data_IF_047348769542
#
_entry.id   IF_047348769542
#
_cell.length_a   1.000
_cell.length_b   1.000
_cell.length_c   1.000
_cell.angle_alpha   90.00
_cell.angle_beta   90.00
_cell.angle_gamma   90.00
#
_symmetry.space_group_name_H-M   'P 1'
#
loop_
_entity.id
_entity.type
_entity.pdbx_description
1 polymer ?
#
# COMPACT_ATOMS: atom_id res chain seq x y z
N UNK A 1 -19.72 28.83 -38.71
CA UNK A 1 -18.57 29.08 -39.67
C UNK A 1 -17.28 28.79 -39.19
N UNK A 2 -16.98 27.36 -39.89
CA UNK A 2 -15.94 26.97 -39.34
C UNK A 2 -14.44 27.03 -40.08
N UNK A 3 -13.53 27.35 -39.90
CA UNK A 3 -12.26 27.33 -40.92
C UNK A 3 -11.17 26.56 -40.35
N UNK A 4 -10.91 25.64 -41.17
CA UNK A 4 -9.85 24.80 -41.05
C UNK A 4 -8.12 25.51 -41.43
N UNK A 5 -7.37 25.96 -40.58
CA UNK A 5 -6.32 25.62 -40.84
C UNK A 5 -5.31 24.62 -40.62
N UNK A 6 -4.60 24.18 -41.11
CA UNK A 6 -3.56 22.87 -41.53
C UNK A 6 -2.65 22.81 -40.90
N UNK A 7 -1.65 21.83 -40.47
CA UNK A 7 -0.44 21.95 -39.87
C UNK A 7 0.57 23.07 -40.37
N UNK A 8 1.45 24.15 -39.51
CA UNK A 8 2.68 24.61 -39.44
C UNK A 8 3.64 23.55 -39.59
N UNK A 9 4.65 23.34 -40.58
CA UNK A 9 5.73 22.64 -39.98
C UNK A 9 6.83 23.60 -39.18
N UNK A 10 6.76 23.22 -37.91
CA UNK A 10 7.64 23.76 -37.11
C UNK A 10 8.96 22.97 -37.42
N UNK A 11 10.30 23.25 -37.97
CA UNK A 11 11.52 23.14 -37.66
C UNK A 11 11.90 22.36 -36.01
N UNK A 12 12.28 21.10 -35.52
CA UNK A 12 12.88 20.44 -34.61
C UNK A 12 14.11 21.52 -34.27
N UNK A 13 13.60 22.28 -32.84
CA UNK A 13 15.21 23.00 -32.79
C UNK A 13 15.12 21.69 -31.16
N UNK A 14 16.05 21.03 -31.60
CA UNK A 14 17.12 20.09 -30.63
C UNK A 14 17.62 21.02 -30.16
N UNK A 15 17.21 22.13 -29.39
CA UNK A 15 17.98 22.72 -28.20
C UNK A 15 18.29 21.46 -27.24
N UNK A 16 19.23 20.70 -27.23
CA UNK A 16 20.16 20.33 -25.91
C UNK A 16 20.34 21.45 -24.91
N UNK A 17 18.92 21.24 -24.13
CA UNK A 17 19.19 22.07 -22.81
C UNK A 17 19.77 20.87 -21.85
N UNK A 18 21.18 21.30 -22.01
CA UNK A 18 21.75 20.31 -21.11
C UNK A 18 21.47 20.68 -19.51
N UNK A 19 20.87 19.98 -18.71
CA UNK A 19 20.61 20.46 -17.35
C UNK A 19 22.04 20.16 -16.46
N UNK A 20 22.17 20.96 -15.54
CA UNK A 20 23.22 20.57 -14.26
C UNK A 20 22.40 20.11 -13.59
N UNK A 21 22.59 18.69 -13.37
CA UNK A 21 22.15 17.95 -12.29
C UNK A 21 22.75 17.90 -10.99
N UNK A 22 21.80 18.24 -9.79
CA UNK A 22 22.51 17.93 -8.33
C UNK A 22 22.01 16.61 -8.00
N UNK A 23 22.13 15.36 -8.03
CA UNK A 23 22.08 13.85 -7.46
C UNK A 23 22.54 13.66 -6.09
N UNK A 24 21.18 13.77 -5.23
CA UNK A 24 21.49 13.36 -3.79
C UNK A 24 20.68 11.35 -4.16
N UNK A 25 21.90 10.99 -3.53
CA UNK A 25 20.88 8.83 -3.36
C UNK A 25 21.63 8.41 -2.46
N UNK A 26 21.01 7.05 -1.92
CA UNK A 26 21.10 6.37 -1.28
C UNK A 26 20.44 6.47 -0.06
N UNK A 27 19.23 6.40 0.44
CA UNK A 27 19.03 6.47 1.92
C UNK A 27 18.44 5.11 1.98
N UNK A 28 19.21 4.42 2.80
CA UNK A 28 18.62 2.85 2.54
C UNK A 28 18.50 2.00 4.39
N UNK A 29 17.52 1.88 4.18
CA UNK A 29 16.89 0.96 5.36
C UNK A 29 16.65 -0.62 5.19
N UNK A 30 17.11 -1.17 6.26
CA UNK A 30 17.18 -2.71 6.66
C UNK A 30 16.68 -2.96 7.66
N UNK A 31 16.30 -4.01 8.41
CA UNK A 31 16.04 -4.92 9.23
C UNK A 31 14.58 -5.96 8.69
N UNK A 32 14.84 -7.24 9.55
CA UNK A 32 13.86 -8.55 9.57
C UNK A 32 14.14 -9.40 10.29
N UNK A 33 13.48 -9.82 11.49
CA UNK A 33 13.11 -10.53 12.38
C UNK A 33 11.92 -11.15 12.53
N UNK A 34 10.93 -12.35 13.03
CA UNK A 34 11.77 -13.63 13.25
C UNK A 34 10.16 -14.61 13.09
N UNK A 35 9.88 -16.12 13.39
CA UNK A 35 9.37 -17.23 13.47
C UNK A 35 8.62 -17.32 14.19
N UNK A 36 7.48 -17.75 14.38
CA UNK A 36 6.85 -19.01 15.18
C UNK A 36 6.37 -20.32 14.68
N UNK A 37 6.48 -21.39 15.04
CA UNK A 37 6.22 -22.78 14.86
C UNK A 37 4.97 -23.07 15.61
N UNK A 38 3.99 -23.09 15.02
CA UNK A 38 2.75 -24.22 15.77
C UNK A 38 2.45 -25.60 15.45
N UNK A 39 2.82 -26.60 16.82
CA UNK A 39 2.35 -28.13 16.87
C UNK A 39 0.84 -28.13 16.00
N UNK A 40 0.62 -29.39 15.19
CA UNK A 40 -0.70 -29.76 14.77
C UNK A 40 -1.04 -31.05 15.31
N UNK A 41 -2.01 -31.58 16.37
CA UNK A 41 -2.46 -32.36 16.87
C UNK A 41 -3.71 -33.34 16.16
N UNK A 42 -3.60 -34.64 16.18
CA UNK A 42 -4.03 -35.67 15.57
C UNK A 42 -5.38 -35.35 14.48
N UNK A 43 -5.70 -35.88 13.67
CA UNK A 43 -6.75 -36.28 12.56
C UNK A 43 -8.16 -36.53 13.26
N UNK A 44 -9.15 -36.36 13.05
CA UNK A 44 -10.75 -36.55 13.20
C UNK A 44 -10.92 -37.01 11.71
N UNK A 45 -11.27 -38.51 11.76
CA UNK A 45 -11.99 -38.75 10.03
C UNK A 45 -13.12 -38.19 10.01
N UNK A 46 -12.96 -37.17 8.51
CA UNK A 46 -14.06 -37.22 8.00
C UNK A 46 -14.25 -37.68 6.45
N UNK A 47 -15.87 -38.37 6.86
CA UNK A 47 -16.31 -38.92 5.84
C UNK A 47 -17.03 -38.10 5.03
N UNK A 48 -16.73 -37.91 3.89
CA UNK A 48 -17.34 -36.95 2.59
C UNK A 48 -18.08 -38.09 1.88
N UNK A 49 -18.93 -37.62 1.75
CA UNK A 49 -20.11 -38.26 0.77
C UNK A 49 -20.90 -37.55 -0.89
N UNK A 50 -20.41 -37.92 -1.45
CA UNK A 50 -21.24 -37.38 -2.94
C UNK A 50 -22.90 -37.20 -2.92
N UNK A 51 -23.51 -36.64 -2.64
CA UNK A 51 -25.16 -36.22 -3.00
C UNK A 51 -25.03 -35.92 -4.32
N UNK A 52 -26.09 -37.36 -5.01
CA UNK A 52 -26.62 -37.14 -6.58
C UNK A 52 -27.33 -36.96 -6.63
N UNK A 53 -27.52 -35.59 -7.67
CA UNK A 53 -28.40 -34.98 -8.18
C UNK A 53 -29.05 -35.28 -9.33
N UNK A 54 -30.45 -35.40 -9.81
CA UNK A 54 -31.03 -36.08 -10.79
C UNK A 54 -30.90 -35.95 -12.49
N UNK A 55 -30.05 -34.85 -12.48
CA UNK A 55 -29.42 -34.48 -14.24
C UNK A 55 -28.03 -34.37 -13.72
N UNK A 56 -28.10 -35.68 -14.87
CA UNK A 56 -26.76 -36.41 -14.66
C UNK A 56 -25.74 -35.51 -16.21
N UNK A 57 -25.36 -34.82 -15.70
CA UNK A 57 -24.10 -33.87 -16.47
C UNK A 57 -23.45 -33.06 -15.56
N UNK A 58 -22.54 -33.08 -15.30
CA UNK A 58 -21.37 -31.77 -14.42
C UNK A 58 -22.01 -31.78 -13.05
N UNK A 59 -20.81 -31.59 -12.37
CA UNK A 59 -21.46 -31.43 -10.53
C UNK A 59 -21.10 -32.57 -9.83
N UNK A 60 -19.55 -33.00 -9.72
CA UNK A 60 -18.93 -33.57 -9.01
C UNK A 60 -17.82 -32.69 -7.91
N UNK A 61 -17.66 -31.18 -8.30
CA UNK A 61 -17.07 -30.16 -8.03
C UNK A 61 -18.06 -29.09 -7.34
N UNK A 62 -18.87 -28.85 -7.90
CA UNK A 62 -19.94 -27.82 -7.15
C UNK A 62 -20.76 -28.51 -6.35
N UNK A 63 -20.64 -29.67 -5.79
CA UNK A 63 -22.08 -29.74 -4.88
C UNK A 63 -21.15 -30.64 -4.05
N UNK A 64 -21.38 -30.18 -2.68
CA UNK A 64 -20.85 -31.31 -1.56
C UNK A 64 -21.33 -31.62 0.03
N UNK A 65 -21.34 -32.48 0.80
CA UNK A 65 -21.53 -32.49 1.95
C UNK A 65 -20.71 -32.85 3.01
N UNK A 66 -20.54 -33.01 3.96
CA UNK A 66 -19.39 -32.96 4.98
C UNK A 66 -20.85 -33.54 5.90
N UNK A 67 -20.33 -34.27 6.39
CA UNK A 67 -21.56 -35.22 7.47
C UNK A 67 -20.30 -35.48 8.94
N UNK A 68 -20.76 -35.43 9.70
CA UNK A 68 -20.36 -35.68 11.22
C UNK A 68 -21.53 -35.96 12.11
N UNK A 69 -21.83 -37.89 11.95
CA UNK A 69 -22.43 -38.52 12.73
C UNK A 69 -21.35 -39.08 14.08
N UNK A 70 -22.05 -39.35 15.06
CA UNK A 70 -22.05 -39.86 16.01
C UNK A 70 -23.51 -41.40 16.13
N UNK A 71 -23.15 -42.38 17.24
CA UNK A 71 -24.61 -43.34 17.37
C UNK A 71 -25.64 -42.01 17.87
N UNK A 72 -25.51 -40.93 18.42
CA UNK A 72 -26.07 -40.03 19.02
C UNK A 72 -26.58 -38.83 18.05
N UNK A 73 -26.16 -38.25 17.44
CA UNK A 73 -26.09 -36.76 16.46
C UNK A 73 -25.49 -37.20 15.28
N UNK A 74 -26.26 -36.55 14.54
CA UNK A 74 -26.45 -35.96 13.11
C UNK A 74 -25.90 -34.57 13.20
N UNK A 75 -24.55 -34.07 12.42
CA UNK A 75 -24.49 -32.67 11.73
C UNK A 75 -24.55 -32.98 10.35
N UNK A 76 -24.85 -31.91 9.91
CA UNK A 76 -24.55 -32.37 7.79
C UNK A 76 -24.02 -31.00 7.05
N UNK A 77 -23.13 -30.19 6.37
CA UNK A 77 -22.85 -28.96 5.73
C UNK A 77 -23.09 -29.60 4.65
N UNK A 78 -24.29 -29.15 3.64
CA UNK A 78 -24.43 -29.02 2.63
C UNK A 78 -23.86 -27.44 1.57
N UNK A 79 -22.94 -27.55 0.56
CA UNK A 79 -22.17 -27.07 0.27
C UNK A 79 -22.48 -26.94 -1.33
N UNK A 80 -22.59 -25.31 -1.42
CA UNK A 80 -23.17 -25.17 -3.05
C UNK A 80 -21.31 -23.68 -3.17
N UNK A 81 -20.83 -24.48 -3.65
CA UNK A 81 -19.64 -23.69 -4.84
C UNK A 81 -20.39 -23.01 -6.47
N UNK A 82 -21.38 -23.15 -6.38
CA UNK A 82 -22.22 -22.29 -7.79
C UNK A 82 -22.50 -21.10 -7.36
N UNK A 83 -21.65 -19.49 -8.17
CA UNK A 83 -21.65 -18.56 -7.63
C UNK A 83 -23.14 -17.96 -8.14
N UNK A 84 -24.19 -18.66 -9.28
CA UNK A 84 -25.26 -18.74 -9.80
C UNK A 84 -26.44 -19.22 -9.43
N UNK A 85 -26.15 -20.80 -9.82
CA UNK A 85 -27.28 -21.07 -9.55
C UNK A 85 -28.05 -21.91 -7.71
N UNK A 86 -29.07 -22.05 -7.92
CA UNK A 86 -29.81 -22.52 -6.63
C UNK A 86 -30.07 -23.80 -6.94
N UNK A 87 -29.48 -25.04 -6.95
CA UNK A 87 -29.80 -26.48 -7.17
C UNK A 87 -31.11 -26.77 -5.91
N UNK A 88 -31.88 -27.58 -6.38
CA UNK A 88 -32.11 -29.05 -5.27
C UNK A 88 -31.43 -30.33 -5.55
N UNK A 89 -31.10 -30.14 -3.80
CA UNK A 89 -30.21 -32.00 -3.87
C UNK A 89 -30.99 -32.77 -3.34
N UNK A 90 -30.42 -33.78 -3.15
CA UNK A 90 -31.51 -34.49 -2.33
C UNK A 90 -30.74 -35.28 -1.15
N UNK A 91 -30.56 -34.90 -0.18
CA UNK A 91 -29.95 -35.11 0.96
C UNK A 91 -30.80 -36.73 2.10
N UNK A 92 -30.41 -37.90 2.28
CA UNK A 92 -30.93 -38.62 2.67
C UNK A 92 -32.51 -38.80 2.72
N UNK A 93 -32.97 -38.86 1.39
CA UNK A 93 -34.51 -38.73 1.08
C UNK A 93 -34.93 -37.53 1.36
N UNK A 94 -34.36 -36.08 1.46
CA UNK A 94 -35.08 -35.28 1.96
C UNK A 94 -34.33 -33.93 0.68
N UNK A 95 -35.36 -33.40 -0.05
CA UNK A 95 -35.12 -32.54 -0.80
C UNK A 95 -34.61 -30.99 -0.20
N UNK A 96 -33.52 -30.42 0.01
CA UNK A 96 -32.78 -29.12 -0.41
C UNK A 96 -32.58 -28.36 -1.19
N UNK A 97 -33.08 -27.26 -1.34
CA UNK A 97 -32.86 -25.76 -2.13
C UNK A 97 -31.52 -25.00 -1.54
N UNK A 98 -30.66 -25.17 -2.30
CA UNK A 98 -29.17 -24.32 -1.46
C UNK A 98 -29.24 -22.91 -2.38
N UNK A 99 -29.01 -21.78 -1.62
CA UNK A 99 -28.66 -20.90 -2.21
C UNK A 99 -27.30 -20.85 -2.97
N UNK A 100 -26.77 -19.65 -4.18
CA UNK A 100 -26.00 -19.61 -4.75
C UNK A 100 -24.94 -19.50 -3.60
N UNK A 101 -23.51 -19.75 -3.67
CA UNK A 101 -22.00 -20.26 -3.07
C UNK A 101 -22.81 -20.24 -1.61
N UNK A 102 -23.65 -20.84 -1.22
CA UNK A 102 -24.05 -21.38 0.40
C UNK A 102 -23.53 -22.26 1.42
N UNK A 103 -23.58 -22.36 2.03
CA UNK A 103 -23.50 -23.82 3.11
C UNK A 103 -24.94 -23.21 3.68
N UNK A 104 -25.54 -24.12 4.07
CA UNK A 104 -26.85 -24.74 4.82
C UNK A 104 -26.16 -26.09 5.74
N UNK A 105 -26.46 -25.81 7.19
CA UNK A 105 -26.02 -26.36 8.26
C UNK A 105 -27.38 -26.78 8.31
N UNK A 106 -27.40 -28.67 8.27
CA UNK A 106 -28.64 -29.34 9.16
C UNK A 106 -28.33 -29.53 10.25
N UNK A 107 -29.11 -29.49 11.34
CA UNK A 107 -29.11 -30.17 12.65
C UNK A 107 -29.91 -31.65 12.37
N UNK A 108 -29.79 -32.48 13.50
CA UNK A 108 -29.57 -33.91 13.20
C UNK A 108 -29.88 -34.46 11.47
N UNK A 109 -28.95 -34.00 10.69
CA UNK A 109 -29.03 -34.26 9.42
C UNK A 109 -30.14 -33.89 8.79
N UNK A 110 -31.53 -33.35 9.17
CA UNK A 110 -32.68 -33.58 8.59
C UNK A 110 -33.42 -31.73 8.87
N UNK A 111 -32.94 -30.77 9.68
CA UNK A 111 -33.48 -29.51 9.20
C UNK A 111 -32.65 -28.67 9.19
N UNK A 112 -32.68 -27.65 8.46
CA UNK A 112 -31.71 -26.45 7.82
C UNK A 112 -31.80 -25.45 9.52
N UNK A 113 -30.60 -25.36 9.80
CA UNK A 113 -30.49 -24.38 10.78
C UNK A 113 -29.92 -23.12 10.56
N UNK A 114 -29.31 -23.14 9.64
CA UNK A 114 -28.09 -21.86 9.38
C UNK A 114 -27.90 -22.25 7.79
N UNK A 115 -27.98 -20.62 6.93
CA UNK A 115 -27.51 -20.80 5.74
C UNK A 115 -26.95 -19.89 5.73
N UNK A 116 -25.81 -19.54 5.23
CA UNK A 116 -24.28 -18.60 4.80
C UNK A 116 -24.99 -17.72 4.30
N UNK A 117 -25.60 -18.06 2.89
CA UNK A 117 -26.51 -17.04 2.35
C UNK A 117 -27.86 -15.96 2.85
N UNK A 118 -28.42 -16.72 3.91
CA UNK A 118 -29.55 -15.98 4.65
C UNK A 118 -29.07 -15.44 5.73
N UNK A 119 -28.88 -14.08 5.93
CA UNK A 119 -28.71 -13.03 6.84
C UNK A 119 -30.24 -13.09 7.48
N UNK A 120 -30.21 -12.93 8.30
CA UNK A 120 -31.12 -12.43 9.26
C UNK A 120 -31.09 -11.31 9.69
N UNK A 121 -29.64 -10.84 10.30
CA UNK A 121 -29.60 -9.76 10.76
C UNK A 121 -29.63 -8.13 10.30
N UNK A 122 -29.99 -7.25 10.61
CA UNK A 122 -30.34 -5.95 9.84
C UNK A 122 -29.25 -5.36 9.68
N UNK A 123 -29.27 -4.83 8.36
CA UNK A 123 -27.95 -4.03 7.92
C UNK A 123 -28.02 -2.84 8.19
N UNK A 124 -26.89 -2.66 8.95
CA UNK A 124 -26.35 -0.83 9.18
C UNK A 124 -26.01 0.14 7.96
N UNK A 125 -26.39 1.19 8.07
CA UNK A 125 -25.84 2.21 7.35
C UNK A 125 -25.20 2.74 8.27
N UNK A 126 -23.93 3.53 7.50
CA UNK A 126 -23.13 4.53 7.53
C UNK A 126 -23.37 5.77 7.52
N UNK A 127 -23.66 6.65 8.22
CA UNK A 127 -24.00 7.44 7.81
C UNK A 127 -22.79 8.84 8.85
N UNK A 128 -22.54 9.83 8.17
CA UNK A 128 -21.53 10.80 8.83
C UNK A 128 -22.29 12.18 8.22
N UNK A 129 -22.51 13.00 9.74
CA UNK A 129 -23.44 14.39 10.31
C UNK A 129 -22.14 14.90 10.58
N UNK A 130 -22.46 16.27 9.97
CA UNK A 130 -21.26 17.34 10.99
C UNK A 130 -21.98 18.03 12.08
N UNK A 131 -21.84 17.97 13.41
CA UNK A 131 -22.39 18.17 14.42
C UNK A 131 -21.81 19.81 14.89
N UNK A 132 -20.80 20.06 13.82
CA UNK A 132 -20.00 21.36 14.85
C UNK A 132 -19.10 21.81 12.97
N UNK A 133 -19.07 23.32 12.76
CA UNK A 133 -18.34 24.12 11.83
C UNK A 133 -17.39 24.82 12.18
N UNK A 134 -15.96 24.27 12.08
CA UNK A 134 -14.95 25.12 12.79
C UNK A 134 -14.01 25.98 11.60
N UNK A 135 -15.30 26.94 10.79
CA UNK A 135 -15.01 27.68 10.29
C UNK A 135 -14.30 29.24 10.10
N UNK A 136 -14.78 29.38 11.79
CA UNK A 136 -14.17 30.94 12.41
C UNK A 136 -12.67 30.88 12.32
N UNK A 137 -12.13 31.80 11.70
CA UNK A 137 -10.70 31.81 11.13
C UNK A 137 -10.22 32.20 12.91
N UNK A 138 -10.56 32.91 13.66
CA UNK A 138 -10.60 33.77 14.93
C UNK A 138 -10.20 32.30 15.75
N UNK A 139 -10.50 31.58 15.47
CA UNK A 139 -10.56 30.24 17.02
C UNK A 139 -9.23 29.69 16.78
N UNK A 140 -8.49 29.77 15.31
CA UNK A 140 -7.34 28.94 15.20
C UNK A 140 -6.35 29.71 15.29
N UNK A 141 -5.00 28.88 15.66
CA UNK A 141 -3.70 30.10 15.92
C UNK A 141 -3.11 28.88 14.67
N UNK A 142 -1.84 29.26 14.28
CA UNK A 142 -0.86 29.00 13.36
C UNK A 142 0.27 29.18 14.05
N UNK A 143 1.16 27.87 13.72
CA UNK A 143 2.74 28.31 14.03
C UNK A 143 3.26 27.65 12.84
N UNK A 144 4.52 28.83 11.93
CA UNK A 144 5.33 27.99 11.24
C UNK A 144 6.16 27.62 11.45
N UNK A 145 6.61 26.23 11.27
CA UNK A 145 7.83 25.72 11.84
C UNK A 145 9.14 26.58 10.83
N UNK A 146 10.16 26.99 11.16
CA UNK A 146 11.30 27.09 10.78
C UNK A 146 11.88 25.56 10.15
N UNK A 147 12.44 26.52 8.60
CA UNK A 147 13.41 25.01 8.38
C UNK A 147 14.59 25.51 8.89
N UNK A 148 15.07 24.45 8.62
CA UNK A 148 16.92 24.73 8.99
C UNK A 148 17.13 24.84 7.98
N UNK A 149 17.89 25.75 8.27
CA UNK A 149 19.71 26.10 7.06
C UNK A 149 21.00 26.25 7.53
N UNK A 150 21.24 25.92 8.89
CA UNK A 150 22.44 26.09 9.99
C UNK A 150 22.88 24.96 10.18
N UNK A 151 24.20 24.69 9.11
CA UNK A 151 24.63 23.38 9.45
C UNK A 151 25.21 23.00 10.59
N UNK A 152 25.52 24.14 11.52
CA UNK A 152 26.47 24.05 12.40
C UNK A 152 25.73 23.20 13.86
N UNK A 153 24.26 23.39 13.63
CA UNK A 153 23.08 22.92 14.32
C UNK A 153 22.56 21.55 14.32
N UNK A 154 23.28 20.91 13.29
CA UNK A 154 22.71 19.19 12.82
C UNK A 154 23.19 18.53 14.17
N UNK A 155 22.19 17.78 14.82
CA UNK A 155 22.74 16.75 15.72
C UNK A 155 23.90 16.32 15.15
N UNK A 156 24.06 15.59 13.68
CA UNK A 156 25.02 14.97 13.08
C UNK A 156 25.50 15.44 12.13
N UNK A 157 27.15 15.51 11.50
CA UNK A 157 27.85 15.76 10.28
C UNK A 157 28.22 14.93 9.83
N UNK A 158 28.39 14.93 8.47
CA UNK A 158 29.31 13.45 7.59
C UNK A 158 28.81 13.43 6.41
N UNK A 159 29.89 12.96 5.40
CA UNK A 159 30.13 13.19 3.98
C UNK A 159 29.25 11.62 3.66
N UNK A 160 28.10 10.82 3.73
CA UNK A 160 27.20 10.45 3.86
C UNK A 160 25.75 10.56 4.01
N UNK A 161 24.72 10.22 3.40
CA UNK A 161 23.78 10.46 3.87
C UNK A 161 23.50 8.89 4.86
N UNK A 162 23.12 9.59 6.23
CA UNK A 162 22.43 8.43 6.96
C UNK A 162 20.90 7.64 6.84
N UNK A 163 20.79 6.84 7.08
CA UNK A 163 19.56 6.04 6.78
C UNK A 163 18.86 6.63 7.89
N UNK A 164 17.10 6.35 7.45
CA UNK A 164 15.95 7.29 8.78
C UNK A 164 15.96 6.66 9.33
N UNK A 165 15.46 5.05 9.91
CA UNK A 165 15.10 4.51 11.19
C UNK A 165 16.55 3.99 11.97
N UNK A 166 17.85 4.32 11.32
CA UNK A 166 18.63 4.45 12.05
C UNK A 166 19.16 5.68 12.90
N UNK A 167 18.50 6.79 12.19
CA UNK A 167 18.65 8.08 12.68
C UNK A 167 17.91 8.04 13.97
N UNK A 168 16.71 8.70 13.25
CA UNK A 168 15.59 8.75 13.88
C UNK A 168 14.78 7.58 15.45
N UNK A 169 15.25 6.49 15.37
CA UNK A 169 15.14 5.21 16.23
C UNK A 169 13.92 4.48 16.26
N UNK A 170 12.93 5.15 14.98
CA UNK A 170 11.43 5.74 15.15
C UNK A 170 11.24 6.27 16.13
N UNK A 171 11.77 7.22 16.70
CA UNK A 171 10.84 8.37 17.83
C UNK A 171 10.42 9.30 16.99
N UNK A 172 10.54 10.09 15.48
CA UNK A 172 9.92 10.81 15.16
C UNK A 172 9.69 10.12 13.75
N UNK A 173 8.64 10.96 12.93
CA UNK A 173 8.39 10.55 11.50
C UNK A 173 9.45 11.51 10.82
N UNK A 174 9.72 12.18 11.56
CA UNK A 174 10.76 13.24 10.52
C UNK A 174 12.26 13.21 10.60
N UNK A 175 12.80 13.54 9.48
CA UNK A 175 14.13 14.04 9.63
C UNK A 175 14.77 14.56 8.16
N UNK A 176 15.37 15.70 8.79
CA UNK A 176 16.20 16.64 7.90
C UNK A 176 17.56 16.81 7.45
N UNK A 177 17.42 16.23 6.18
CA UNK A 177 18.74 16.55 5.53
C UNK A 177 19.27 17.68 5.19
N UNK A 178 20.10 18.22 5.53
CA UNK A 178 20.96 19.78 4.92
C UNK A 178 22.34 19.51 4.44
N UNK A 179 22.47 19.83 3.32
CA UNK A 179 23.41 19.94 2.71
C UNK A 179 23.96 21.38 1.95
N UNK A 180 25.35 21.82 2.32
CA UNK A 180 25.68 23.45 1.56
C UNK A 180 25.86 22.88 -0.16
N UNK A 181 25.45 23.87 -1.13
CA UNK A 181 26.23 23.63 -2.47
C UNK A 181 26.44 25.33 -2.68
N UNK A 182 27.83 24.93 -3.06
CA UNK A 182 28.55 25.96 -3.58
C UNK A 182 28.49 26.15 -5.19
N UNK A 183 27.81 27.02 -5.86
CA UNK A 183 27.14 27.26 -7.06
C UNK A 183 27.74 28.55 -7.93
N UNK A 184 28.69 28.05 -9.20
CA UNK A 184 29.45 29.09 -9.88
C UNK A 184 28.43 29.31 -10.82
N UNK A 185 27.77 30.13 -11.37
CA UNK A 185 27.16 30.66 -12.63
C UNK A 185 27.80 29.77 -13.87
N UNK A 186 27.29 29.58 -15.11
CA UNK A 186 27.96 29.09 -15.75
C UNK A 186 27.31 30.16 -17.17
N UNK A 187 28.05 30.50 -18.20
CA UNK A 187 27.35 31.51 -19.07
C UNK A 187 26.59 31.24 -20.17
N UNK A 188 26.41 30.00 -20.09
CA UNK A 188 24.65 28.72 -20.86
C UNK A 188 23.58 29.10 -20.34
N UNK A 189 23.62 29.54 -19.27
CA UNK A 189 22.27 30.23 -18.83
C UNK A 189 21.39 28.94 -18.39
N UNK A 190 22.15 27.67 -17.94
CA UNK A 190 21.61 26.43 -17.66
C UNK A 190 20.90 26.55 -16.52
N UNK A 191 19.56 26.04 -16.70
CA UNK A 191 18.68 25.17 -15.44
C UNK A 191 19.18 24.31 -14.34
N UNK A 192 19.73 24.69 -13.02
CA UNK A 192 19.67 23.69 -12.47
C UNK A 192 18.43 22.58 -11.88
N UNK A 193 18.51 21.74 -11.97
CA UNK A 193 18.09 20.31 -11.85
C UNK A 193 18.09 19.33 -10.57
N UNK A 194 17.20 19.35 -9.07
CA UNK A 194 17.75 18.76 -8.36
C UNK A 194 16.97 17.26 -8.35
N UNK A 195 18.10 16.41 -8.59
CA UNK A 195 16.73 14.76 -8.33
C UNK A 195 17.53 14.23 -6.81
N UNK A 196 16.32 14.24 -6.21
CA UNK A 196 16.59 13.20 -4.91
C UNK A 196 16.02 12.84 -4.76
N UNK A 197 16.51 10.72 -4.54
CA UNK A 197 15.82 9.68 -4.56
C UNK A 197 16.18 8.82 -3.28
N UNK A 198 14.75 8.99 -2.68
CA UNK A 198 14.48 8.46 -1.25
C UNK A 198 13.71 7.00 -1.05
N UNK A 199 14.30 6.88 0.04
CA UNK A 199 13.27 5.55 0.43
C UNK A 199 12.27 5.72 1.38
N UNK A 200 12.10 7.18 2.03
CA UNK A 200 11.10 7.80 2.88
C UNK A 200 9.64 7.67 1.80
N UNK A 201 8.44 7.57 2.36
CA UNK A 201 7.51 7.24 2.08
C UNK A 201 6.69 8.86 1.40
N UNK A 202 7.53 9.95 2.05
CA UNK A 202 7.22 11.80 1.47
C UNK A 202 8.50 12.29 1.56
N UNK A 203 9.10 12.97 0.87
CA UNK A 203 9.81 13.70 0.57
C UNK A 203 9.95 15.66 -0.07
N UNK A 204 9.93 16.13 1.11
CA UNK A 204 9.94 17.68 0.69
C UNK A 204 11.18 18.21 0.37
N UNK A 205 11.38 19.10 -0.31
CA UNK A 205 12.54 19.86 -1.10
C UNK A 205 12.34 21.97 -0.48
N UNK A 206 13.32 22.11 -0.10
CA UNK A 206 13.68 23.78 0.40
C UNK A 206 14.76 24.45 -0.36
N UNK A 207 15.06 25.08 -0.86
CA UNK A 207 16.66 25.77 -1.37
C UNK A 207 16.60 27.11 -0.63
N UNK A 208 17.40 27.65 0.16
CA UNK A 208 17.38 29.25 0.91
C UNK A 208 16.50 29.25 1.87
N UNK A 209 15.74 27.79 2.43
CA UNK A 209 14.35 28.05 3.10
C UNK A 209 12.96 28.24 1.81
N UNK A 210 13.23 28.36 0.74
CA UNK A 210 11.65 28.65 -0.34
C UNK A 210 11.74 27.07 -0.51
N UNK A 211 10.20 26.68 -0.84
CA UNK A 211 9.88 25.34 -0.94
C UNK A 211 9.74 25.15 -2.65
N UNK A 212 10.27 24.61 -2.78
CA UNK A 212 10.86 23.87 -4.45
C UNK A 212 9.96 22.63 -4.92
N UNK A 213 9.68 21.59 -3.77
CA UNK A 213 9.05 20.72 -4.48
C UNK A 213 8.55 19.32 -3.31
N UNK A 214 7.52 18.75 -4.09
CA UNK A 214 7.41 17.81 -3.14
C UNK A 214 7.11 16.14 -3.61
N UNK A 215 7.34 15.35 -3.12
CA UNK A 215 7.17 13.54 -4.02
C UNK A 215 6.49 12.92 -3.18
N UNK A 216 5.79 11.76 -2.82
CA UNK A 216 5.33 10.68 -2.18
C UNK A 216 5.17 9.54 -2.76
N UNK A 217 5.12 8.25 -2.03
CA UNK A 217 5.14 6.74 -2.57
C UNK A 217 3.67 6.25 -2.59
N UNK A 218 3.20 5.20 -2.91
CA UNK A 218 1.84 4.79 -2.71
C UNK A 218 2.58 2.64 -1.76
N UNK A 219 1.07 2.63 -1.27
CA UNK A 219 1.48 1.36 -0.50
C UNK A 219 2.27 0.42 -1.47
N UNK A 220 1.34 0.17 -2.53
CA UNK A 220 2.07 -0.46 -3.60
C UNK A 220 2.92 -0.24 -4.93
N UNK A 221 3.62 1.30 -4.54
CA UNK A 221 4.64 1.69 -5.58
C UNK A 221 5.83 0.84 -5.67
N UNK A 222 6.57 1.53 -6.28
CA UNK A 222 8.12 1.58 -5.69
C UNK A 222 8.38 1.53 -4.29
N UNK A 223 9.90 0.91 -4.17
CA UNK A 223 9.96 1.32 -2.78
C UNK A 223 10.64 2.55 -2.56
N UNK A 224 11.20 3.19 -3.87
CA UNK A 224 11.99 4.37 -3.48
C UNK A 224 11.25 5.39 -4.32
N UNK A 225 11.97 7.08 -4.02
CA UNK A 225 10.48 8.09 -4.32
C UNK A 225 11.54 8.66 -4.74
N UNK A 226 11.23 9.33 -6.39
CA UNK A 226 12.49 10.36 -6.65
C UNK A 226 11.57 11.89 -6.91
N UNK A 227 12.04 12.75 -6.98
CA UNK A 227 12.21 14.08 -7.00
C UNK A 227 12.78 14.65 -7.59
N UNK A 228 12.34 15.10 -9.08
CA UNK A 228 12.75 15.76 -9.94
C UNK A 228 12.35 17.44 -10.04
N UNK A 229 13.17 18.41 -9.82
CA UNK A 229 12.71 19.78 -9.39
C UNK A 229 13.63 20.54 -9.99
N UNK A 230 13.22 21.34 -10.83
CA UNK A 230 14.22 22.65 -11.65
C UNK A 230 14.38 23.66 -10.64
N UNK A 231 15.82 24.23 -9.86
CA UNK A 231 16.01 24.87 -9.02
C UNK A 231 16.51 26.18 -9.53
N UNK A 232 16.33 27.05 -8.49
CA UNK A 232 17.03 28.34 -8.63
C UNK A 232 18.31 28.53 -7.47
N UNK A 233 19.47 28.99 -7.82
CA UNK A 233 20.80 29.00 -6.91
C UNK A 233 21.18 30.57 -7.03
N UNK A 234 21.69 31.18 -5.98
CA UNK A 234 22.63 31.90 -5.82
C UNK A 234 23.98 31.65 -6.25
N UNK A 235 24.36 32.42 -6.80
CA UNK A 235 26.09 32.11 -7.00
C UNK A 235 26.70 32.35 -5.89
N UNK A 236 27.09 31.47 -5.60
CA UNK A 236 28.21 31.43 -3.98
C UNK A 236 27.35 30.23 -3.09
N UNK A 237 26.99 30.12 -1.82
CA UNK A 237 27.03 28.96 -0.92
C UNK A 237 25.15 29.19 -1.01
N UNK A 238 24.66 28.26 -1.29
CA UNK A 238 22.95 27.59 -1.35
C UNK A 238 22.92 26.44 -0.48
N UNK A 239 22.06 26.64 0.25
CA UNK A 239 21.59 25.08 1.37
C UNK A 239 20.60 24.72 0.28
N UNK A 240 20.49 23.34 0.71
CA UNK A 240 19.18 22.65 0.28
C UNK A 240 18.79 21.73 1.36
N UNK A 241 17.88 21.75 2.10
CA UNK A 241 17.36 21.39 3.06
C UNK A 241 16.52 20.63 2.37
N UNK A 242 16.56 19.08 3.42
CA UNK A 242 15.17 17.81 2.40
C UNK A 242 14.73 17.21 3.50
N UNK A 243 13.19 17.51 3.61
CA UNK A 243 12.59 16.87 4.84
C UNK A 243 11.90 15.71 4.18
N UNK A 244 12.50 14.59 4.82
CA UNK A 244 11.85 13.13 5.17
C UNK A 244 10.85 12.74 5.72
N UNK A 245 10.23 12.03 5.25
CA UNK A 245 8.92 11.88 6.42
C UNK A 245 8.79 10.10 5.76
N UNK A 246 8.27 9.57 7.14
CA UNK A 246 8.40 8.36 7.16
C UNK A 246 6.59 8.15 7.57
N UNK A 247 5.54 7.54 6.72
CA UNK A 247 4.44 7.09 7.11
C UNK A 247 3.96 5.72 7.70
N UNK A 248 4.19 5.72 8.90
CA UNK A 248 4.41 4.27 9.92
C UNK A 248 5.67 3.10 9.01
N UNK A 249 5.70 2.58 9.90
CA UNK A 249 6.22 1.35 9.38
C UNK A 249 5.67 0.00 9.02
N UNK A 250 6.66 -0.45 7.88
CA UNK A 250 6.31 -1.53 6.94
C UNK A 250 5.97 -2.71 7.87
N UNK A 251 4.69 -3.41 8.44
CA UNK A 251 4.24 -4.79 8.67
C UNK A 251 4.76 -5.57 7.73
N UNK A 252 5.53 -6.78 8.82
CA UNK A 252 5.56 -8.31 7.99
C UNK A 252 5.10 -8.44 6.76
N UNK A 253 6.31 -7.61 5.58
CA UNK A 253 6.88 -8.29 4.31
C UNK A 253 7.50 -9.38 4.17
N UNK A 254 7.59 -10.34 4.48
CA UNK A 254 8.92 -11.13 4.22
C UNK A 254 9.38 -10.52 3.10
N UNK A 255 10.61 -10.06 3.25
CA UNK A 255 11.41 -9.89 1.96
C UNK A 255 11.64 -11.28 1.66
N UNK A 256 11.02 -11.76 0.20
CA UNK A 256 11.36 -12.72 -0.48
C UNK A 256 12.53 -12.20 -1.56
N UNK A 257 13.68 -11.86 -0.96
CA UNK A 257 15.25 -11.32 -1.38
C UNK A 257 15.75 -12.92 -1.80
N UNK A 258 15.72 -13.34 -3.08
CA UNK A 258 16.76 -14.20 -3.18
C UNK A 258 18.17 -14.05 -2.43
N UNK A 259 18.19 -14.84 -1.87
CA UNK A 259 19.65 -15.23 -1.21
C UNK A 259 20.62 -15.36 -2.20
N UNK A 260 21.69 -14.28 -2.76
CA UNK A 260 23.15 -14.40 -3.12
C UNK A 260 23.82 -15.08 -2.61
N UNK A 261 24.13 -16.45 -2.62
CA UNK A 261 25.20 -17.61 -1.76
C UNK A 261 26.10 -16.43 -2.31
N UNK A 262 26.66 -15.92 -0.65
CA UNK A 262 28.31 -15.90 -1.99
C UNK A 262 29.10 -17.07 -1.31
N UNK A 263 29.40 -17.70 -2.72
CA UNK A 263 30.54 -18.28 -2.50
C UNK A 263 32.23 -17.81 -2.48
N UNK A 264 32.90 -18.18 -1.52
CA UNK A 264 34.48 -18.32 -0.87
C UNK A 264 35.16 -17.30 -1.93
#
# INVERSE_FOLDING_TARGET
MATYMGPSQGTACCSKSIFRTITVRNILQFFIRSRTRGKITQRKTISVYSIYSSNISMIYDVLQAHIFETELKCVAFLVNFDKHQSPTVVFRNIPFQLAPKSISILSECRTVVFETAKVNAQYGSRTAKVVESLNDIHTWKAFKEPIPEDISKAVYTGNQLFEHLSMTKDETDYLWYIVSYEYRPSDDGQLVLLNAESRAHVLHAFVNTEYVGCVHGSHDGPGNIILNTNISLKEGQNTISLLSVMVGSPGLRRSHGKKKLWNS
#
